data_IF_018024471103
#
_entry.id   IF_018024471103
#
_cell.length_a   1.000
_cell.length_b   1.000
_cell.length_c   1.000
_cell.angle_alpha   90.00
_cell.angle_beta   90.00
_cell.angle_gamma   90.00
#
_symmetry.space_group_name_H-M   'P 1'
#
loop_
_entity.id
_entity.type
_entity.pdbx_description
1 polymer ?
#
# COMPACT_ATOMS: atom_id res chain seq x y z
N UNK A 1 -7.62 2.38 -19.15
CA UNK A 1 -7.80 2.46 -17.69
C UNK A 1 -8.43 3.91 -17.07
N UNK A 2 -8.94 4.60 -16.37
CA UNK A 2 -9.30 5.69 -16.15
C UNK A 2 -8.42 5.29 -14.53
N UNK A 3 -7.82 6.48 -13.76
CA UNK A 3 -7.30 6.54 -12.44
C UNK A 3 -7.75 7.89 -12.12
N UNK A 4 -8.59 7.58 -11.03
CA UNK A 4 -9.36 8.90 -10.15
C UNK A 4 -9.61 8.61 -8.91
N UNK A 5 -8.56 9.30 -8.09
CA UNK A 5 -8.41 10.36 -6.78
C UNK A 5 -9.46 10.78 -6.53
N UNK A 6 -10.67 9.86 -5.70
CA UNK A 6 -11.86 10.54 -4.55
C UNK A 6 -11.22 11.72 -3.65
N UNK A 7 -11.76 12.78 -3.67
CA UNK A 7 -12.05 14.00 -2.77
C UNK A 7 -11.93 13.47 -1.46
N UNK A 8 -11.97 12.48 -1.15
CA UNK A 8 -11.97 12.06 0.12
C UNK A 8 -10.32 11.40 0.52
N UNK A 9 -9.62 10.97 -0.52
CA UNK A 9 -8.28 10.83 -0.20
C UNK A 9 -7.55 11.71 -0.31
N UNK A 10 -7.91 13.22 -0.90
CA UNK A 10 -7.09 13.87 -0.93
C UNK A 10 -7.13 14.78 0.48
N UNK A 11 -8.57 14.84 1.42
CA UNK A 11 -8.98 15.45 2.34
C UNK A 11 -8.44 14.64 3.39
N UNK A 12 -7.75 13.26 3.23
CA UNK A 12 -7.40 12.59 4.41
C UNK A 12 -5.94 12.60 4.21
N UNK A 13 -4.76 12.95 2.86
CA UNK A 13 -3.80 13.06 2.82
C UNK A 13 -3.48 14.47 3.41
N UNK A 14 -4.18 15.82 3.06
CA UNK A 14 -4.38 16.78 3.88
C UNK A 14 -4.41 17.30 5.15
N UNK A 15 -5.37 15.67 5.88
CA UNK A 15 -5.44 15.65 7.26
C UNK A 15 -4.27 15.15 7.92
N UNK A 16 -3.33 13.96 7.33
CA UNK A 16 -2.16 13.54 7.77
C UNK A 16 -0.79 14.52 7.57
N UNK A 17 -0.86 15.24 5.94
CA UNK A 17 -0.08 16.48 6.31
C UNK A 17 -0.32 17.37 7.43
N UNK A 18 -1.47 17.68 7.64
CA UNK A 18 -1.35 19.19 8.59
C UNK A 18 -1.09 18.77 9.96
N UNK A 19 -1.11 16.93 10.55
CA UNK A 19 -1.26 16.41 11.62
C UNK A 19 0.12 16.10 11.87
N UNK A 20 0.94 15.81 11.21
CA UNK A 20 2.31 15.65 11.15
C UNK A 20 2.89 17.07 10.82
N UNK A 21 2.79 18.46 10.36
CA UNK A 21 3.01 19.69 10.67
C UNK A 21 2.82 20.26 11.78
N UNK A 22 1.63 20.24 12.69
CA UNK A 22 1.52 20.81 13.91
C UNK A 22 2.05 19.89 14.71
N UNK A 23 2.04 18.56 14.54
CA UNK A 23 2.66 17.53 15.62
C UNK A 23 3.85 16.71 14.98
N UNK A 24 5.06 17.63 14.85
CA UNK A 24 6.16 16.92 14.23
C UNK A 24 7.24 15.69 15.49
N UNK A 25 7.49 14.58 15.19
CA UNK A 25 8.14 14.12 16.14
C UNK A 25 9.50 15.19 17.18
N UNK A 26 10.01 14.72 17.77
CA UNK A 26 10.80 15.53 19.06
C UNK A 26 11.86 16.12 17.91
N UNK A 27 12.64 14.85 17.25
CA UNK A 27 13.71 15.02 17.03
C UNK A 27 13.52 16.03 16.08
N UNK A 28 12.73 16.33 15.23
CA UNK A 28 12.11 17.43 14.11
C UNK A 28 11.79 18.97 14.46
N UNK A 29 11.45 18.70 15.49
CA UNK A 29 10.94 19.66 16.44
C UNK A 29 11.20 21.32 16.04
N UNK A 30 12.13 21.77 16.06
CA UNK A 30 12.73 22.82 15.84
C UNK A 30 13.52 23.50 14.48
N UNK A 31 13.03 22.00 13.57
CA UNK A 31 13.67 22.33 12.34
C UNK A 31 12.53 22.20 11.38
N UNK A 32 12.26 23.39 11.02
CA UNK A 32 10.84 23.45 10.05
C UNK A 32 11.06 23.18 8.51
N UNK A 33 12.18 22.76 8.54
CA UNK A 33 12.30 22.63 6.77
C UNK A 33 12.42 20.78 7.06
N UNK A 34 13.35 20.11 7.47
CA UNK A 34 12.99 18.93 7.89
C UNK A 34 11.63 18.17 8.05
N UNK A 35 11.15 19.16 9.33
CA UNK A 35 9.57 18.78 9.66
C UNK A 35 8.42 19.05 8.46
N UNK A 36 8.57 19.54 7.37
CA UNK A 36 7.83 19.71 6.39
C UNK A 36 8.42 18.69 5.41
N UNK A 37 9.66 18.27 5.35
CA UNK A 37 10.30 17.25 4.35
C UNK A 37 9.70 16.12 4.29
N UNK A 38 9.41 15.61 6.25
CA UNK A 38 8.88 14.27 6.54
C UNK A 38 7.55 14.57 6.28
N UNK A 39 7.10 15.49 6.74
CA UNK A 39 5.81 15.08 6.29
C UNK A 39 5.06 14.63 5.26
N UNK A 40 5.95 15.62 4.44
CA UNK A 40 5.34 15.40 3.07
C UNK A 40 5.73 13.98 2.16
N UNK A 41 6.90 13.65 2.82
CA UNK A 41 7.59 11.94 2.65
C UNK A 41 6.30 11.01 2.97
N UNK A 42 5.97 11.20 3.86
CA UNK A 42 4.73 10.57 4.73
C UNK A 42 3.68 10.25 3.84
N UNK A 43 3.22 11.49 3.73
CA UNK A 43 2.05 11.36 2.41
C UNK A 43 2.12 11.01 1.39
N UNK A 44 3.28 11.16 0.66
CA UNK A 44 3.90 10.92 -0.75
C UNK A 44 3.85 8.93 -0.58
N UNK A 45 4.47 8.56 0.25
CA UNK A 45 5.15 7.35 0.50
C UNK A 45 3.01 5.97 1.10
N UNK A 46 2.77 7.09 1.86
CA UNK A 46 1.10 6.65 1.86
C UNK A 46 0.33 6.59 1.05
N UNK A 47 0.59 7.60 -0.48
CA UNK A 47 -0.23 7.61 -1.04
C UNK A 47 0.30 6.48 -2.81
N UNK A 48 1.59 6.49 -2.47
CA UNK A 48 2.56 5.11 -3.36
C UNK A 48 1.76 3.90 -2.92
N UNK A 49 1.77 3.27 -1.24
CA UNK A 49 1.34 2.30 -1.24
C UNK A 49 -0.13 2.07 -1.40
N UNK A 50 -1.08 2.95 -0.94
CA UNK A 50 -2.24 3.01 -1.88
C UNK A 50 -2.92 2.48 -3.05
N UNK A 51 -1.64 3.38 -3.99
CA UNK A 51 -2.05 3.22 -5.51
C UNK A 51 -1.37 1.78 -5.67
N UNK A 52 -0.20 1.36 -5.29
CA UNK A 52 0.33 -0.33 -5.13
C UNK A 52 -0.89 -1.24 -4.89
N UNK A 53 -1.40 -0.68 -4.29
CA UNK A 53 -2.39 -2.19 -3.33
C UNK A 53 -3.68 -1.66 -4.34
N UNK A 54 -3.85 -1.38 -5.14
CA UNK A 54 -5.00 -1.05 -5.56
C UNK A 54 -5.17 -1.59 -7.47
N UNK A 55 -3.30 -1.23 -7.72
CA UNK A 55 -3.07 -1.78 -8.99
C UNK A 55 -2.20 -3.41 -8.68
N UNK A 56 -2.57 -3.85 -7.72
CA UNK A 56 -1.83 -5.27 -7.30
C UNK A 56 -3.19 -6.09 -7.56
N UNK A 57 -4.47 -5.46 -7.70
CA UNK A 57 -5.80 -6.36 -7.58
C UNK A 57 -6.40 -6.05 -9.46
N UNK A 58 -5.80 -5.01 -9.62
CA UNK A 58 -6.15 -4.86 -11.30
C UNK A 58 -4.90 -5.52 -11.90
N UNK A 59 -3.66 -5.92 -11.38
CA UNK A 59 -2.55 -6.18 -12.15
C UNK A 59 -3.08 -8.17 -12.08
N UNK A 60 -3.76 -8.84 -11.14
CA UNK A 60 -4.32 -9.90 -10.97
C UNK A 60 -5.05 -10.19 -11.67
N UNK A 61 -6.42 -9.16 -11.73
CA UNK A 61 -7.60 -9.24 -12.33
C UNK A 61 -6.56 -9.73 -13.53
N UNK A 62 -6.17 -8.90 -14.16
CA UNK A 62 -5.81 -9.00 -15.79
C UNK A 62 -4.98 -10.46 -16.22
N UNK A 63 -4.35 -10.97 -14.93
CA UNK A 63 -3.48 -11.98 -14.89
C UNK A 63 -4.34 -13.45 -15.18
N UNK A 64 -5.88 -13.23 -14.94
CA UNK A 64 -6.83 -13.84 -14.92
C UNK A 64 -7.77 -13.97 -15.65
N UNK A 65 -7.67 -12.63 -16.87
CA UNK A 65 -8.10 -12.26 -18.30
C UNK A 65 -9.48 -11.51 -17.48
N UNK A 66 -9.45 -10.74 -17.07
CA UNK A 66 -10.80 -10.55 -16.70
C UNK A 66 -10.41 -8.95 -17.28
N UNK A 67 -10.85 -8.03 -18.01
CA UNK A 67 -10.78 -7.06 -18.32
C UNK A 67 -11.12 -5.62 -17.63
N UNK A 68 -10.28 -5.23 -17.10
CA UNK A 68 -10.33 -3.97 -15.86
C UNK A 68 -10.90 -2.98 -16.82
N UNK A 69 -12.19 -2.15 -16.57
CA UNK A 69 -12.72 -0.94 -16.89
C UNK A 69 -12.44 0.64 -16.16
N UNK A 70 -12.19 0.38 -14.94
CA UNK A 70 -11.85 1.49 -13.62
C UNK A 70 -11.09 1.18 -13.07
N UNK A 71 -10.26 2.00 -12.22
CA UNK A 71 -9.55 2.05 -11.01
C UNK A 71 -9.58 3.33 -10.30
N UNK A 72 -10.93 2.93 -9.47
CA UNK A 72 -11.10 4.40 -8.69
C UNK A 72 -10.39 4.64 -7.24
N UNK A 73 -9.31 4.90 -6.68
CA UNK A 73 -9.03 5.59 -5.27
C UNK A 73 -10.27 6.21 -4.87
N UNK A 74 -10.65 4.99 -3.53
CA UNK A 74 -11.88 6.04 -2.57
C UNK A 74 -10.96 6.16 -1.10
N UNK A 75 -11.00 6.42 -0.36
CA UNK A 75 -10.54 6.36 1.50
C UNK A 75 -11.16 5.21 1.81
N UNK A 76 -12.33 4.13 1.71
CA UNK A 76 -12.27 3.60 2.15
C UNK A 76 -12.42 1.87 1.06
N UNK A 77 -11.92 1.96 0.09
CA UNK A 77 -11.07 1.38 -0.85
C UNK A 77 -11.47 1.67 -2.28
N UNK A 78 -10.25 1.45 -2.97
CA UNK A 78 -10.70 1.51 -4.49
C UNK A 78 -11.69 0.27 -4.95
N UNK A 79 -12.67 0.62 -5.65
CA UNK A 79 -13.52 -0.88 -6.17
C UNK A 79 -12.82 -0.10 -7.52
N UNK A 80 -11.87 -1.90 -8.01
CA UNK A 80 -12.21 -1.64 -8.98
C UNK A 80 -13.39 -2.48 -10.47
N UNK A 81 -13.44 -1.70 -10.78
CA UNK A 81 -15.14 -1.92 -11.90
C UNK A 81 -14.34 -3.23 -12.81
N UNK A 82 -14.75 -4.01 -12.87
CA UNK A 82 -14.51 -5.36 -13.49
C UNK A 82 -15.71 -4.64 -15.07
N UNK A 83 -15.18 -4.96 -16.37
CA UNK A 83 -16.30 -5.05 -17.42
C UNK A 83 -17.41 -5.50 -17.01
N UNK A 84 -18.47 -4.73 -17.73
CA UNK A 84 -19.40 -4.91 -17.83
C UNK A 84 -19.94 -6.74 -18.68
N UNK A 85 -20.33 -7.78 -18.19
CA UNK A 85 -20.50 -8.85 -18.86
C UNK A 85 -19.73 -10.09 -17.86
N UNK A 86 -18.74 -10.01 -16.78
CA UNK A 86 -18.22 -10.38 -15.81
C UNK A 86 -19.32 -10.86 -14.30
N UNK A 87 -20.49 -11.82 -14.73
CA UNK A 87 -21.02 -11.68 -13.83
C UNK A 87 -22.35 -12.85 -13.86
N UNK A 88 -22.04 -13.36 -14.85
CA UNK A 88 -23.00 -15.03 -15.46
C UNK A 88 -22.49 -15.78 -14.30
N UNK A 89 -23.18 -15.61 -13.76
CA UNK A 89 -22.95 -16.89 -12.37
C UNK A 89 -22.19 -17.90 -12.69
N UNK A 90 -21.60 -18.64 -13.82
CA UNK A 90 -21.27 -19.93 -14.29
C UNK A 90 -19.32 -19.19 -14.28
N UNK A 91 -18.83 -18.07 -14.22
CA UNK A 91 -17.27 -17.69 -14.24
C UNK A 91 -16.85 -17.57 -12.81
N UNK A 92 -17.39 -17.28 -11.57
CA UNK A 92 -16.81 -17.07 -10.15
C UNK A 92 -15.99 -18.81 -10.22
N UNK A 93 -14.64 -18.62 -9.43
CA UNK A 93 -14.11 -19.18 -8.56
C UNK A 93 -14.16 -18.74 -7.49
N UNK A 94 -14.59 -19.18 -6.34
CA UNK A 94 -14.38 -18.98 -5.10
C UNK A 94 -12.76 -18.26 -4.95
N UNK A 95 -11.72 -19.15 -5.71
CA UNK A 95 -10.24 -19.28 -5.17
C UNK A 95 -9.86 -17.82 -6.11
N UNK A 96 -10.28 -17.56 -7.12
CA UNK A 96 -9.98 -16.29 -7.80
C UNK A 96 -10.39 -15.02 -7.81
N UNK A 97 -11.34 -14.58 -6.59
CA UNK A 97 -11.63 -14.11 -6.01
C UNK A 97 -11.24 -13.73 -4.18
N UNK A 98 -10.66 -14.59 -4.05
CA UNK A 98 -9.76 -14.53 -2.27
C UNK A 98 -8.56 -14.11 -3.22
N UNK A 99 -7.74 -14.44 -4.19
CA UNK A 99 -6.95 -14.29 -4.84
C UNK A 99 -6.01 -12.87 -4.66
N UNK A 100 -7.87 -12.43 -5.61
CA UNK A 100 -7.73 -11.29 -6.21
C UNK A 100 -7.56 -10.13 -4.72
N UNK A 101 -8.91 -10.55 -3.64
CA UNK A 101 -8.72 -9.90 -2.49
C UNK A 101 -8.06 -9.98 -1.42
N UNK A 102 -6.83 -10.82 -1.97
CA UNK A 102 -5.92 -11.04 -0.54
C UNK A 102 -4.59 -10.74 -2.04
N UNK A 103 -4.71 -10.12 -3.00
CA UNK A 103 -2.76 -9.44 -3.08
C UNK A 103 -2.79 -8.22 -2.81
N UNK A 104 -4.12 -7.34 -2.43
CA UNK A 104 -3.32 -5.98 -2.20
C UNK A 104 -3.19 -6.08 -0.89
N UNK A 105 -3.76 -6.91 0.32
CA UNK A 105 -2.79 -6.33 1.71
C UNK A 105 -1.27 -7.20 1.58
N UNK A 106 -1.40 -8.30 0.44
CA UNK A 106 0.03 -9.15 0.38
C UNK A 106 0.78 -8.34 -0.23
N UNK A 107 0.34 -6.69 -1.32
CA UNK A 107 1.53 -6.06 -1.76
C UNK A 107 1.97 -4.80 -0.36
N UNK A 108 0.52 -4.34 0.32
CA UNK A 108 1.35 -4.01 1.52
C UNK A 108 2.32 -4.44 2.37
N UNK A 109 1.77 -5.49 2.52
CA UNK A 109 2.83 -6.42 3.59
C UNK A 109 4.14 -6.51 2.61
N UNK A 110 4.52 -6.50 1.99
CA UNK A 110 5.77 -6.63 1.00
C UNK A 110 6.43 -4.89 0.76
N UNK A 111 5.55 -3.91 0.79
CA UNK A 111 5.95 -2.49 1.05
C UNK A 111 6.38 -2.97 2.52
N UNK A 112 6.05 -3.10 3.57
CA UNK A 112 6.09 -2.86 4.80
C UNK A 112 7.56 -3.44 4.88
N UNK A 113 7.62 -4.74 4.60
CA UNK A 113 8.63 -6.04 4.59
C UNK A 113 10.13 -5.30 3.94
N UNK A 114 10.05 -4.90 2.94
CA UNK A 114 11.16 -3.76 2.12
C UNK A 114 11.39 -2.46 3.34
N UNK A 115 10.64 -1.32 3.41
CA UNK A 115 10.87 -0.57 4.35
C UNK A 115 11.65 -0.94 5.47
N UNK A 116 11.05 -1.96 6.67
CA UNK A 116 11.30 -2.68 7.54
C UNK A 116 13.10 -2.75 7.34
N UNK A 117 13.17 -4.21 6.33
CA UNK A 117 14.56 -3.95 6.11
C UNK A 117 15.57 -3.02 5.48
N UNK A 118 14.71 -2.23 5.02
CA UNK A 118 15.89 -0.89 4.41
C UNK A 118 16.31 0.11 5.67
N UNK A 119 15.43 0.36 6.47
CA UNK A 119 14.82 1.74 7.22
C UNK A 119 15.27 1.47 8.65
N UNK A 120 14.76 0.11 9.13
CA UNK A 120 14.28 -0.06 10.41
C UNK A 120 15.47 -1.30 10.99
N UNK A 121 16.12 -1.90 10.58
CA UNK A 121 17.03 -3.27 11.45
C UNK A 121 18.47 -3.43 11.10
N UNK A 122 19.18 -3.29 11.69
CA UNK A 122 20.32 -4.32 11.90
C UNK A 122 20.23 -5.61 12.59
N UNK A 123 18.89 -5.99 14.00
CA UNK A 123 18.47 -6.78 13.94
C UNK A 123 17.60 -8.41 14.30
N UNK A 124 16.95 -8.01 13.30
CA UNK A 124 15.76 -8.37 12.34
C UNK A 124 16.72 -9.47 11.53
N UNK A 125 17.60 -9.09 10.82
CA UNK A 125 19.02 -9.75 9.99
C UNK A 125 19.67 -10.56 11.14
N UNK A 126 19.56 -10.68 12.51
CA UNK A 126 20.06 -11.76 13.57
C UNK A 126 19.12 -13.04 13.87
N UNK A 127 17.89 -12.03 14.09
CA UNK A 127 16.72 -13.29 14.68
C UNK A 127 16.13 -14.09 13.41
N UNK A 128 16.17 -13.36 12.21
CA UNK A 128 15.90 -14.67 11.25
C UNK A 128 16.98 -15.58 10.88
N UNK A 129 18.26 -15.24 10.93
CA UNK A 129 19.30 -15.87 10.98
C UNK A 129 19.32 -16.73 12.05
N UNK A 130 19.48 -16.28 13.20
CA UNK A 130 18.79 -17.29 14.49
C UNK A 130 17.44 -18.65 14.02
N UNK A 131 16.47 -18.35 13.49
CA UNK A 131 15.72 -18.88 12.82
C UNK A 131 15.65 -19.67 11.97
N UNK A 132 16.68 -19.05 10.83
CA UNK A 132 16.55 -20.04 9.52
C UNK A 132 17.90 -20.71 9.77
N UNK A 133 18.83 -20.54 10.50
CA UNK A 133 19.89 -21.30 11.23
C UNK A 133 21.10 -21.09 10.16
N UNK A 134 21.39 -19.48 9.92
CA UNK A 134 22.56 -19.01 9.30
C UNK A 134 22.82 -17.96 9.90
N UNK A 135 22.58 -17.97 11.33
CA UNK A 135 23.27 -16.51 12.32
C UNK A 135 24.57 -17.26 13.36
N UNK A 136 25.78 -17.00 13.07
CA UNK A 136 26.62 -16.66 13.83
C UNK A 136 26.70 -16.36 15.41
N UNK A 137 26.64 -16.84 16.50
CA UNK A 137 26.61 -16.06 17.60
C UNK A 137 27.76 -15.42 17.81
N UNK A 138 27.77 -14.13 18.01
CA UNK A 138 29.20 -13.62 18.49
C UNK A 138 28.38 -12.16 19.01
#
# INVERSE_FOLDING_TARGET
MKFEVGFSAIFVMGWIFYRNLTNPAESFESQTISTFLVALGIVVIFFLSVVVHEFSHAAVMSLFGIKVKKIKLMFFGGYTEAMEGYGDHDTWSPFKDFCISFVGPLSNFTIALVIYTAFFDQSLYKIFNVVTGSGTFG
#
